data_IF_456627413202
#
_entry.id   IF_456627413202
#
_cell.length_a   1.000
_cell.length_b   1.000
_cell.length_c   1.000
_cell.angle_alpha   90.00
_cell.angle_beta   90.00
_cell.angle_gamma   90.00
#
_symmetry.space_group_name_H-M   'P 1'
#
loop_
_entity.id
_entity.type
_entity.pdbx_description
1 polymer ?
#
# COMPACT_ATOMS: atom_id res chain seq x y z
N UNK A 1 12.89 -5.30 9.65
CA UNK A 1 13.93 -4.21 10.27
C UNK A 1 14.47 -3.44 9.60
N UNK A 2 14.77 -2.58 9.41
CA UNK A 2 15.08 -0.97 8.72
C UNK A 2 15.95 -0.62 8.38
N UNK A 3 17.23 -0.47 7.78
CA UNK A 3 18.35 0.20 7.54
C UNK A 3 18.23 1.46 6.48
N UNK A 4 19.39 2.49 7.06
CA UNK A 4 19.32 3.94 6.16
C UNK A 4 20.60 3.84 5.99
N UNK A 5 20.94 4.38 4.88
CA UNK A 5 21.68 4.72 4.41
C UNK A 5 22.20 5.89 3.58
N UNK A 6 23.20 6.85 4.13
CA UNK A 6 23.50 7.98 4.20
C UNK A 6 24.70 8.19 2.60
N UNK A 7 24.43 8.75 1.75
CA UNK A 7 25.71 8.97 0.27
C UNK A 7 25.51 10.07 0.03
N UNK A 8 26.79 10.90 0.47
CA UNK A 8 27.25 11.89 0.57
C UNK A 8 27.36 12.02 -1.32
N UNK A 9 26.96 13.07 -2.38
CA UNK A 9 26.91 13.38 -3.39
C UNK A 9 28.22 14.54 -3.70
N UNK A 10 27.80 16.07 -2.82
CA UNK A 10 28.52 16.49 -2.63
C UNK A 10 28.37 17.88 -1.54
N UNK A 11 28.95 18.67 -1.03
CA UNK A 11 28.43 19.32 0.05
C UNK A 11 27.28 19.24 0.89
N UNK A 12 26.41 19.48 0.36
CA UNK A 12 25.17 19.94 0.53
C UNK A 12 24.12 19.27 0.04
N UNK A 13 24.10 18.42 -0.79
CA UNK A 13 23.83 17.51 -1.21
C UNK A 13 23.72 15.34 -1.00
N UNK A 14 22.77 15.15 -0.27
CA UNK A 14 23.05 13.84 0.33
C UNK A 14 21.99 12.92 -0.60
N UNK A 15 22.05 11.84 -0.54
CA UNK A 15 20.63 10.54 -1.13
C UNK A 15 20.78 9.78 0.04
N UNK A 16 19.87 9.51 0.90
CA UNK A 16 19.21 8.85 1.80
C UNK A 16 18.29 7.88 1.30
N UNK A 17 19.13 6.31 1.40
CA UNK A 17 18.12 5.42 1.10
C UNK A 17 18.02 4.58 2.21
N UNK A 18 16.58 4.05 2.39
CA UNK A 18 15.85 3.39 3.41
C UNK A 18 15.41 2.17 2.92
N UNK A 19 15.48 1.56 3.34
CA UNK A 19 15.07 -0.55 3.16
C UNK A 19 14.58 -0.99 4.58
N UNK A 20 13.57 -1.41 4.34
CA UNK A 20 13.04 -2.02 5.58
C UNK A 20 12.18 -3.60 4.96
N UNK A 21 12.52 -4.14 5.79
CA UNK A 21 11.33 -5.03 5.65
C UNK A 21 9.66 -4.85 6.01
N UNK A 22 9.00 -5.31 5.24
CA UNK A 22 7.71 -5.10 4.76
C UNK A 22 6.64 -5.70 6.28
N UNK A 23 7.19 -6.68 6.47
CA UNK A 23 6.77 -7.02 7.99
C UNK A 23 6.20 -6.30 9.44
N UNK A 24 7.40 -5.05 9.41
CA UNK A 24 7.17 -4.20 10.67
C UNK A 24 7.00 -2.80 10.29
N UNK A 25 6.55 -2.32 8.97
CA UNK A 25 6.10 -1.59 8.33
C UNK A 25 4.96 -1.33 6.90
N UNK A 26 3.97 -0.86 6.86
CA UNK A 26 3.05 -0.80 6.29
C UNK A 26 3.43 0.58 5.20
N UNK A 27 2.14 0.78 4.21
CA UNK A 27 2.53 1.43 3.17
C UNK A 27 2.03 3.28 4.04
N UNK A 28 1.36 3.30 5.58
CA UNK A 28 0.95 4.28 6.30
C UNK A 28 2.11 4.58 7.51
N UNK A 29 2.29 3.59 8.41
CA UNK A 29 3.53 3.30 9.03
C UNK A 29 4.95 4.33 8.60
N UNK A 30 5.14 4.11 7.16
CA UNK A 30 6.62 4.91 7.10
C UNK A 30 6.09 6.51 6.97
N UNK A 31 5.19 6.91 6.44
CA UNK A 31 5.03 8.18 6.45
C UNK A 31 4.79 8.86 7.50
N UNK A 32 4.21 8.24 8.98
CA UNK A 32 4.73 8.50 10.44
C UNK A 32 5.74 8.34 11.04
N UNK A 33 6.72 7.56 10.59
CA UNK A 33 7.52 7.36 11.06
C UNK A 33 8.85 8.66 10.63
N UNK A 34 8.44 8.74 9.09
CA UNK A 34 9.17 9.86 8.64
C UNK A 34 8.77 11.36 9.04
N UNK A 35 7.68 11.47 9.40
CA UNK A 35 7.29 12.48 10.04
C UNK A 35 7.48 12.46 11.54
N UNK A 36 7.93 11.66 12.42
CA UNK A 36 8.23 11.53 13.63
C UNK A 36 10.21 12.12 13.36
N UNK A 37 10.84 11.53 12.50
CA UNK A 37 11.97 11.92 12.26
C UNK A 37 12.46 13.29 11.55
N UNK A 38 11.32 13.66 10.79
CA UNK A 38 11.81 15.22 10.53
C UNK A 38 11.15 16.36 11.57
N UNK A 39 10.60 15.71 12.47
CA UNK A 39 9.84 16.53 13.73
C UNK A 39 11.22 16.72 15.12
N UNK A 40 11.75 15.52 15.33
CA UNK A 40 13.13 15.51 15.97
C UNK A 40 14.19 16.05 15.22
N UNK A 41 14.16 16.07 14.13
CA UNK A 41 15.48 16.91 13.26
C UNK A 41 15.25 18.34 13.50
N UNK A 42 13.94 18.68 13.41
CA UNK A 42 14.06 20.32 13.65
C UNK A 42 13.20 20.69 14.90
N UNK A 43 14.43 19.79 15.78
CA UNK A 43 14.05 19.93 17.46
C UNK A 43 12.48 20.00 18.11
N UNK A 44 11.10 20.01 17.60
CA UNK A 44 9.83 20.01 17.23
C UNK A 44 9.84 18.82 18.25
N UNK A 45 10.45 17.64 18.44
CA UNK A 45 10.32 16.69 19.46
C UNK A 45 11.11 16.43 19.96
N UNK A 46 11.59 16.40 21.08
CA UNK A 46 12.93 15.89 21.53
C UNK A 46 13.06 14.93 22.21
N UNK A 47 11.80 13.73 22.76
CA UNK A 47 11.96 12.64 22.83
C UNK A 47 10.35 12.08 22.23
N UNK A 48 10.35 11.12 20.98
CA UNK A 48 9.74 10.32 20.67
C UNK A 48 8.93 9.15 22.03
N UNK A 49 7.75 9.50 22.34
CA UNK A 49 7.23 8.53 23.14
C UNK A 49 6.81 7.45 22.24
N UNK A 50 7.40 6.14 23.37
CA UNK A 50 6.66 4.90 23.25
C UNK A 50 5.88 4.92 22.48
N UNK A 51 5.40 4.23 21.22
CA UNK A 51 3.61 3.95 21.00
C UNK A 51 3.11 2.06 21.24
N UNK A 52 2.89 2.19 22.24
CA UNK A 52 1.85 0.90 22.65
C UNK A 52 1.22 0.14 21.83
N UNK A 53 0.63 1.66 20.80
CA UNK A 53 -1.09 0.88 20.04
C UNK A 53 -0.72 -0.39 19.06
N UNK A 54 0.33 -0.78 18.36
CA UNK A 54 -0.09 -1.97 17.83
C UNK A 54 0.07 -3.54 18.64
N UNK A 55 0.89 -3.09 19.53
CA UNK A 55 0.62 -4.30 20.41
C UNK A 55 -0.61 -4.36 21.02
N UNK A 56 -1.40 -3.47 21.67
CA UNK A 56 -2.67 -3.63 22.02
C UNK A 56 -3.62 -3.63 21.06
N UNK A 57 -3.25 -3.01 19.40
CA UNK A 57 -4.63 -3.17 18.86
C UNK A 57 -4.78 -4.55 18.08
N UNK A 58 -2.74 -5.52 18.15
CA UNK A 58 -2.80 -6.76 17.82
C UNK A 58 -3.43 -7.96 19.13
N UNK A 59 -3.57 -7.34 20.54
CA UNK A 59 -3.84 -7.64 21.72
C UNK A 59 -5.84 -8.08 21.60
N UNK A 60 -6.39 -6.73 21.29
CA UNK A 60 -7.64 -6.86 20.87
C UNK A 60 -8.09 -7.33 19.28
N UNK A 61 -7.26 -7.54 18.48
CA UNK A 61 -7.56 -8.45 17.46
C UNK A 61 -7.47 -10.38 17.50
N UNK A 62 -6.62 -10.35 18.23
CA UNK A 62 -6.48 -11.74 18.65
C UNK A 62 -7.71 -11.94 19.38
N UNK A 63 -8.49 -11.37 20.55
CA UNK A 63 -9.26 -11.73 21.71
C UNK A 63 -10.44 -11.50 21.01
N UNK A 64 -11.06 -10.60 19.27
CA UNK A 64 -12.12 -10.59 18.63
C UNK A 64 -12.49 -11.40 17.27
N UNK A 65 -11.84 -12.63 17.11
CA UNK A 65 -11.57 -13.03 15.99
C UNK A 65 -12.69 -14.19 15.58
N UNK A 66 -14.09 -14.15 16.12
CA UNK A 66 -15.18 -15.00 16.19
C UNK A 66 -16.25 -14.40 14.87
N UNK A 67 -16.24 -13.11 14.90
CA UNK A 67 -17.32 -12.46 14.32
C UNK A 67 -16.72 -12.65 12.64
N UNK A 68 -15.66 -12.17 12.45
CA UNK A 68 -14.51 -11.96 11.18
C UNK A 68 -14.92 -13.76 10.89
N UNK A 69 -14.83 -14.36 11.19
CA UNK A 69 -14.08 -15.87 11.15
C UNK A 69 -15.49 -16.45 10.06
N UNK A 70 -16.69 -16.51 10.76
CA UNK A 70 -18.16 -16.73 10.82
C UNK A 70 -18.28 -16.23 9.74
N UNK A 71 -18.24 -14.67 9.43
CA UNK A 71 -18.98 -14.32 8.01
C UNK A 71 -17.97 -15.12 6.77
N UNK A 72 -16.13 -15.22 6.81
CA UNK A 72 -15.58 -15.49 5.84
C UNK A 72 -15.83 -16.67 5.08
N UNK A 73 -16.25 -17.99 6.48
CA UNK A 73 -16.60 -18.95 6.43
C UNK A 73 -18.15 -19.22 5.48
N UNK A 74 -18.99 -18.53 5.62
CA UNK A 74 -20.56 -18.60 4.94
C UNK A 74 -20.26 -17.58 3.56
N UNK A 75 -19.20 -16.59 3.04
CA UNK A 75 -18.85 -16.70 1.92
C UNK A 75 -19.11 -17.10 0.48
N UNK A 76 -19.97 -17.85 -0.18
CA UNK A 76 -19.99 -17.69 -1.40
C UNK A 76 -19.00 -16.86 -2.24
N UNK A 77 -17.58 -17.52 -2.68
CA UNK A 77 -17.37 -16.59 -3.87
C UNK A 77 -17.12 -17.30 -4.97
N UNK A 78 -17.75 -15.97 -5.96
CA UNK A 78 -17.51 -16.55 -7.46
C UNK A 78 -16.12 -17.38 -8.53
N UNK A 79 -16.54 -17.50 -9.63
CA UNK A 79 -15.10 -17.12 -9.94
C UNK A 79 -14.34 -16.17 -9.91
N UNK A 80 -12.84 -16.49 -10.02
CA UNK A 80 -11.86 -15.36 -9.87
C UNK A 80 -11.97 -14.82 -11.24
N UNK A 81 -11.48 -13.13 -11.28
CA UNK A 81 -11.56 -12.81 -12.83
C UNK A 81 -10.06 -13.31 -13.27
N UNK A 82 -10.44 -13.90 -14.90
CA UNK A 82 -9.53 -14.15 -15.38
C UNK A 82 -8.60 -13.47 -16.17
N UNK A 83 -7.17 -12.90 -15.58
CA UNK A 83 -6.84 -11.57 -16.17
C UNK A 83 -5.34 -12.22 -16.74
N UNK A 84 -5.42 -13.77 -17.53
CA UNK A 84 -4.19 -14.33 -17.92
C UNK A 84 -4.05 -13.65 -19.13
N UNK A 85 -5.02 -12.75 -20.11
CA UNK A 85 -5.18 -11.98 -21.11
C UNK A 85 -3.59 -10.87 -21.40
N UNK A 86 -3.85 -10.42 -19.96
CA UNK A 86 -3.27 -9.32 -19.33
C UNK A 86 -1.73 -9.47 -19.21
N UNK A 87 -0.98 -10.89 -18.85
CA UNK A 87 -0.06 -11.12 -18.83
C UNK A 87 0.90 -11.96 -20.04
N UNK A 88 2.17 -11.57 -19.71
CA UNK A 88 2.70 -12.12 -20.83
C UNK A 88 2.92 -13.48 -20.27
N UNK A 89 2.58 -14.95 -20.99
CA UNK A 89 2.88 -15.75 -20.17
C UNK A 89 4.14 -16.37 -20.33
N UNK A 90 5.18 -16.01 -20.15
CA UNK A 90 6.55 -16.50 -20.02
C UNK A 90 6.17 -17.08 -18.81
N UNK A 91 6.91 -18.41 -18.65
CA UNK A 91 7.71 -19.16 -17.32
C UNK A 91 8.19 -18.08 -16.34
N UNK A 92 7.50 -17.25 -15.22
CA UNK A 92 8.00 -16.80 -14.22
C UNK A 92 8.61 -17.67 -13.08
N UNK A 93 10.42 -17.77 -12.83
CA UNK A 93 10.62 -18.51 -12.32
C UNK A 93 10.20 -17.87 -10.66
N UNK A 94 9.11 -18.24 -10.00
CA UNK A 94 8.96 -18.04 -8.49
C UNK A 94 10.01 -18.08 -7.75
N UNK A 95 11.09 -19.29 -7.62
CA UNK A 95 11.78 -19.53 -6.71
C UNK A 95 12.97 -18.47 -6.95
N UNK A 96 13.41 -17.51 -8.37
CA UNK A 96 14.20 -16.46 -7.97
C UNK A 96 13.91 -15.16 -8.36
N UNK A 97 12.70 -15.13 -7.51
CA UNK A 97 11.86 -13.78 -7.58
C UNK A 97 12.30 -12.69 -7.19
N UNK A 98 14.02 -12.76 -6.50
CA UNK A 98 14.56 -11.95 -5.53
C UNK A 98 14.80 -10.27 -5.98
N UNK A 99 14.82 -10.48 -7.23
CA UNK A 99 15.51 -9.03 -7.89
C UNK A 99 14.64 -8.24 -8.96
N UNK A 100 13.72 -7.50 -8.67
CA UNK A 100 13.13 -6.74 -10.25
C UNK A 100 14.51 -5.71 -10.39
N UNK A 101 14.72 -6.13 -11.58
CA UNK A 101 16.06 -5.89 -12.46
C UNK A 101 15.94 -4.37 -13.13
N UNK A 102 13.96 -4.48 -13.80
CA UNK A 102 13.60 -2.99 -13.89
C UNK A 102 12.31 -2.66 -13.11
N UNK A 103 11.58 -1.82 -12.62
CA UNK A 103 10.30 -1.80 -12.34
C UNK A 103 9.95 -0.79 -12.93
N UNK A 104 9.21 -1.07 -13.45
CA UNK A 104 8.00 0.12 -14.23
C UNK A 104 7.42 0.94 -12.97
N UNK A 105 7.50 2.22 -13.29
CA UNK A 105 6.62 3.11 -12.61
C UNK A 105 5.84 4.60 -13.57
N UNK A 106 4.44 4.23 -13.34
CA UNK A 106 3.67 5.38 -14.12
C UNK A 106 2.80 5.51 -13.13
N UNK A 107 2.96 7.07 -13.58
CA UNK A 107 2.08 8.20 -12.12
C UNK A 107 1.13 9.23 -12.97
N UNK A 108 -0.17 9.08 -12.87
CA UNK A 108 -1.26 9.90 -13.64
C UNK A 108 -1.74 10.73 -12.39
N UNK A 109 -1.82 11.69 -13.30
CA UNK A 109 -1.92 12.68 -12.11
C UNK A 109 -3.29 13.07 -12.31
N UNK A 110 -4.65 13.18 -11.64
CA UNK A 110 -5.72 13.58 -11.73
C UNK A 110 -5.96 14.55 -11.02
N UNK A 111 -7.33 14.91 -11.55
CA UNK A 111 -7.83 16.24 -10.86
C UNK A 111 -8.70 15.70 -9.94
N UNK A 112 -8.24 15.73 -8.33
CA UNK A 112 -9.17 15.06 -7.37
C UNK A 112 -10.32 15.84 -7.16
N UNK A 113 -10.56 17.01 -7.07
CA UNK A 113 -11.36 18.06 -6.49
C UNK A 113 -13.16 17.36 -7.53
N UNK A 114 -12.91 17.77 -9.00
CA UNK A 114 -14.04 16.81 -9.38
C UNK A 114 -14.37 15.18 -9.31
N UNK A 115 -13.54 14.47 -8.44
CA UNK A 115 -13.55 12.95 -8.46
C UNK A 115 -14.45 13.47 -7.38
N UNK A 116 -13.96 13.97 -6.48
CA UNK A 116 -14.24 14.02 -5.07
C UNK A 116 -15.72 14.75 -5.02
N UNK A 117 -16.21 15.29 -6.02
CA UNK A 117 -17.52 15.98 -6.00
C UNK A 117 -18.58 15.23 -6.68
N UNK A 118 -17.98 14.29 -7.80
CA UNK A 118 -18.98 13.10 -8.41
C UNK A 118 -19.30 11.95 -7.53
N UNK A 119 -18.49 11.53 -6.70
CA UNK A 119 -18.17 10.63 -5.50
C UNK A 119 -19.03 11.54 -5.09
N UNK A 120 -19.25 12.22 -4.25
CA UNK A 120 -20.40 12.87 -3.03
C UNK A 120 -21.72 12.70 -3.62
N UNK A 121 -22.14 13.42 -4.75
CA UNK A 121 -23.56 13.39 -5.61
C UNK A 121 -23.56 11.73 -5.47
N UNK A 122 -23.16 10.94 -6.11
CA UNK A 122 -23.69 9.40 -6.41
C UNK A 122 -23.41 8.75 -4.74
N UNK A 123 -23.25 9.22 -3.37
CA UNK A 123 -23.17 8.68 -2.56
C UNK A 123 -21.95 6.82 -2.67
N UNK A 124 -20.62 7.47 -3.12
CA UNK A 124 -20.00 6.61 -3.58
C UNK A 124 -18.53 6.96 -2.55
N UNK A 125 -17.70 6.17 -2.18
CA UNK A 125 -16.27 6.83 -1.97
C UNK A 125 -15.75 6.69 -3.06
N UNK A 126 -14.52 7.53 -2.83
CA UNK A 126 -13.40 7.83 -3.90
C UNK A 126 -12.47 6.40 -4.39
N UNK A 127 -12.62 5.50 -3.24
CA UNK A 127 -11.70 3.97 -3.08
C UNK A 127 -12.56 3.33 -4.37
N UNK A 128 -14.01 3.15 -3.72
CA UNK A 128 -14.80 2.44 -4.72
C UNK A 128 -15.07 2.63 -5.71
N UNK A 129 -15.17 4.43 -6.11
CA UNK A 129 -15.28 4.68 -7.33
C UNK A 129 -13.52 4.02 -8.47
N UNK A 130 -12.93 4.82 -8.11
CA UNK A 130 -11.34 3.68 -8.11
C UNK A 130 -11.31 2.46 -8.97
N UNK A 131 -11.71 1.78 -7.45
CA UNK A 131 -11.49 0.14 -7.50
C UNK A 131 -12.63 -0.16 -8.91
N UNK A 132 -13.64 0.90 -8.90
CA UNK A 132 -14.76 -0.23 -10.08
C UNK A 132 -13.86 0.56 -11.42
N UNK A 133 -13.04 1.72 -11.55
CA UNK A 133 -12.66 2.36 -12.77
C UNK A 133 -11.05 1.06 -13.34
N UNK A 134 -11.08 0.89 -12.33
CA UNK A 134 -9.57 -0.66 -12.56
C UNK A 134 -10.25 -1.37 -13.26
N UNK A 135 -11.63 -1.87 -12.51
CA UNK A 135 -12.25 -3.33 -12.72
C UNK A 135 -13.02 -3.49 -14.48
N UNK A 136 -13.16 -1.95 -14.66
CA UNK A 136 -13.96 -1.62 -16.21
C UNK A 136 -12.66 -1.34 -17.27
N UNK A 137 -11.37 -1.20 -16.83
CA UNK A 137 -10.28 -1.24 -17.54
C UNK A 137 -10.17 -2.83 -17.44
N UNK A 138 -10.14 -3.72 -16.68
CA UNK A 138 -9.53 -4.76 -16.55
C UNK A 138 -10.42 -5.64 -17.40
N UNK A 139 -12.11 -5.69 -17.50
CA UNK A 139 -13.07 -6.25 -18.17
C UNK A 139 -12.91 -5.83 -19.66
N UNK A 140 -12.73 -4.35 -19.60
CA UNK A 140 -12.35 -4.32 -21.23
C UNK A 140 -11.45 -4.74 -22.10
N UNK A 141 -9.93 -5.21 -21.60
CA UNK A 141 -8.81 -6.08 -22.02
C UNK A 141 -9.42 -7.08 -21.65
N UNK A 142 -9.80 -8.13 -20.49
CA UNK A 142 -10.25 -9.37 -21.05
C UNK A 142 -11.43 -9.78 -21.43
N UNK A 143 -12.32 -9.19 -22.01
CA UNK A 143 -13.82 -9.21 -21.95
C UNK A 143 -14.67 -10.34 -20.96
N UNK A 144 -14.19 -10.13 -19.54
CA UNK A 144 -14.57 -10.84 -18.52
C UNK A 144 -15.83 -10.36 -17.81
N UNK A 145 -16.40 -11.29 -17.15
CA UNK A 145 -17.84 -9.76 -16.75
C UNK A 145 -17.90 -9.42 -15.63
#
# INVERSE_FOLDING_TARGET
MIRFNIIKLEENLFTVLVTNHHSILDGWSLSVLLNSVHRCYNNSLHQPKLDIMYGKAQEARISSNSKATTFWSNVELGSPNDIRLLLDMRSCDTENLGLIDSPAEQTLLLHIEHLKQTCKERNVTVNAMVQFAWHKVLQAYTNDE
#
